data_IF_643352525560
#
_entry.id   IF_643352525560
#
_cell.length_a   1.000
_cell.length_b   1.000
_cell.length_c   1.000
_cell.angle_alpha   90.00
_cell.angle_beta   90.00
_cell.angle_gamma   90.00
#
_symmetry.space_group_name_H-M   'P 1'
#
loop_
_entity.id
_entity.type
_entity.pdbx_description
1 polymer ?
#
# COMPACT_ATOMS: atom_id res chain seq x y z
N UNK A 1 2.19 -4.11 -74.67
CA UNK A 1 1.14 -3.64 -73.74
C UNK A 1 1.54 -3.36 -72.33
N UNK A 2 2.01 -1.78 -71.86
CA UNK A 2 2.79 -1.37 -70.87
C UNK A 2 1.56 -0.70 -70.14
N UNK A 3 2.00 -1.08 -68.97
CA UNK A 3 1.47 -1.11 -67.81
C UNK A 3 2.03 -0.22 -66.34
N UNK A 4 1.93 1.17 -66.34
CA UNK A 4 2.34 2.00 -66.07
C UNK A 4 2.09 1.44 -64.00
N UNK A 5 2.66 1.69 -63.42
CA UNK A 5 2.94 1.51 -61.71
C UNK A 5 2.87 3.09 -61.27
N UNK A 6 1.08 3.40 -61.04
CA UNK A 6 0.81 4.61 -60.20
C UNK A 6 1.55 4.11 -58.77
N UNK A 7 2.86 5.31 -58.31
CA UNK A 7 2.77 5.55 -56.84
C UNK A 7 1.83 5.96 -55.96
N UNK A 8 1.15 5.66 -54.70
CA UNK A 8 -0.07 6.81 -54.15
C UNK A 8 0.81 7.42 -53.00
N UNK A 9 1.44 8.34 -52.97
CA UNK A 9 1.95 8.65 -52.07
C UNK A 9 0.56 9.32 -50.60
N UNK A 10 0.84 8.72 -49.80
CA UNK A 10 -0.20 9.32 -48.75
C UNK A 10 0.49 10.41 -47.77
N UNK A 11 -0.10 11.69 -47.92
CA UNK A 11 0.18 12.56 -47.07
C UNK A 11 -0.70 12.61 -45.53
N UNK A 12 -0.11 12.45 -44.59
CA UNK A 12 -0.10 12.30 -42.90
C UNK A 12 -0.29 13.93 -42.74
N UNK A 13 -1.67 14.09 -42.43
CA UNK A 13 -2.32 15.49 -42.17
C UNK A 13 -1.75 15.31 -40.32
N UNK A 14 -1.15 15.90 -39.52
CA UNK A 14 -0.61 15.93 -38.23
C UNK A 14 -1.81 17.42 -37.86
N UNK A 15 -2.97 16.70 -37.28
CA UNK A 15 -3.75 17.96 -36.40
C UNK A 15 -3.01 18.12 -35.04
N UNK A 16 -2.53 19.30 -34.90
CA UNK A 16 -2.14 20.24 -33.44
C UNK A 16 -3.23 20.25 -33.16
N UNK A 17 -3.76 19.29 -32.06
CA UNK A 17 -5.22 19.87 -31.30
C UNK A 17 -4.67 20.66 -30.37
N UNK A 18 -4.50 22.32 -30.42
CA UNK A 18 -4.15 23.11 -29.51
C UNK A 18 -5.35 22.97 -28.17
N UNK A 19 -5.20 22.90 -27.29
CA UNK A 19 -6.30 23.34 -26.17
C UNK A 19 -6.69 24.27 -25.99
N UNK A 20 -7.80 25.08 -26.29
CA UNK A 20 -7.81 26.40 -25.99
C UNK A 20 -8.25 26.24 -24.20
N UNK A 21 -7.31 27.32 -23.92
CA UNK A 21 -7.70 27.67 -22.09
C UNK A 21 -8.59 28.32 -22.14
N UNK A 22 -9.67 28.09 -21.24
CA UNK A 22 -11.20 28.72 -21.15
C UNK A 22 -10.46 29.85 -20.44
N UNK A 23 -10.74 30.97 -20.92
CA UNK A 23 -10.82 32.61 -19.87
C UNK A 23 -11.44 32.77 -18.76
N UNK A 24 -12.17 31.85 -18.32
CA UNK A 24 -13.39 31.98 -17.15
C UNK A 24 -13.44 30.79 -16.26
N UNK A 25 -12.04 30.25 -16.30
CA UNK A 25 -12.25 29.52 -14.91
C UNK A 25 -11.78 30.23 -13.91
N UNK A 26 -12.43 30.86 -12.76
CA UNK A 26 -12.67 31.47 -11.94
C UNK A 26 -11.91 30.53 -10.72
N UNK A 27 -10.98 31.53 -9.85
CA UNK A 27 -10.30 30.52 -9.33
C UNK A 27 -10.12 30.98 -8.24
N UNK A 28 -11.77 31.02 -7.31
CA UNK A 28 -11.83 30.99 -5.73
C UNK A 28 -12.77 29.76 -5.88
N UNK A 29 -11.65 28.90 -5.74
CA UNK A 29 -12.07 27.19 -4.72
C UNK A 29 -11.38 27.69 -3.38
N UNK A 30 -11.44 26.90 -2.36
CA UNK A 30 -10.65 27.23 -1.05
C UNK A 30 -9.26 27.17 -1.30
N UNK A 31 -7.94 28.08 -0.82
CA UNK A 31 -6.69 27.62 -0.78
C UNK A 31 -6.50 26.35 -0.74
N UNK A 32 -6.80 25.73 -1.31
CA UNK A 32 -6.18 23.78 -1.51
C UNK A 32 -4.44 23.81 -0.66
N UNK A 33 -4.39 24.44 0.64
CA UNK A 33 -2.93 25.00 1.32
C UNK A 33 -2.26 22.96 0.68
N UNK A 34 -0.76 23.17 -0.45
CA UNK A 34 -0.28 21.90 -0.65
C UNK A 34 -0.25 21.29 0.90
N UNK A 35 -0.76 19.72 0.90
CA UNK A 35 -0.31 19.07 2.25
C UNK A 35 1.42 19.17 2.38
N UNK A 36 1.54 19.20 3.73
CA UNK A 36 2.92 19.40 4.46
C UNK A 36 3.93 18.13 3.52
N UNK A 37 5.26 18.32 3.18
CA UNK A 37 5.85 17.53 2.59
C UNK A 37 6.76 17.14 4.01
N UNK A 38 6.69 15.44 3.77
CA UNK A 38 7.69 14.86 4.87
C UNK A 38 9.18 14.81 4.60
N UNK A 39 9.93 14.64 5.14
CA UNK A 39 11.00 14.28 5.45
C UNK A 39 12.07 13.44 5.67
N UNK A 40 12.73 12.63 4.93
CA UNK A 40 12.96 11.79 5.45
C UNK A 40 14.13 11.50 6.62
N UNK A 41 14.17 11.22 7.11
CA UNK A 41 15.13 10.77 8.64
C UNK A 41 16.54 10.19 7.71
N UNK A 42 16.06 8.69 7.42
CA UNK A 42 16.94 8.60 6.75
C UNK A 42 16.20 6.80 5.55
N UNK A 43 16.90 6.86 4.65
CA UNK A 43 16.42 6.10 3.88
C UNK A 43 18.06 4.72 3.78
N UNK A 44 17.35 3.64 3.62
CA UNK A 44 18.11 2.25 4.21
C UNK A 44 17.99 1.41 3.00
N UNK A 45 18.75 0.72 2.18
CA UNK A 45 18.80 -0.02 1.41
C UNK A 45 18.02 -1.96 2.01
N UNK A 46 17.58 -2.05 1.70
CA UNK A 46 17.30 -3.43 2.01
C UNK A 46 17.42 -4.85 0.95
N UNK A 47 18.24 -3.92 -0.47
CA UNK A 47 19.13 -4.69 -0.89
C UNK A 47 20.45 -5.65 -0.25
N UNK A 48 20.79 -6.76 -0.48
CA UNK A 48 19.62 -7.99 -1.68
C UNK A 48 18.79 -8.67 -0.86
N UNK A 49 18.62 -8.57 0.41
CA UNK A 49 17.92 -9.17 1.12
C UNK A 49 16.14 -9.60 1.07
N UNK A 50 15.77 -8.05 1.20
CA UNK A 50 13.94 -8.12 0.03
C UNK A 50 14.22 -7.38 -0.54
N UNK A 51 13.98 -7.60 -1.86
CA UNK A 51 14.37 -6.69 -3.08
C UNK A 51 12.80 -6.56 -2.89
N UNK A 52 12.00 -5.27 -4.05
CA UNK A 52 10.58 -5.06 -4.31
C UNK A 52 9.72 -5.26 -3.25
N UNK A 53 9.96 -4.71 -2.17
CA UNK A 53 8.62 -5.18 -0.64
C UNK A 53 7.33 -4.39 -1.09
N UNK A 54 6.44 -4.69 -0.62
CA UNK A 54 5.19 -4.31 -0.62
C UNK A 54 4.78 -4.03 0.46
N UNK A 55 4.54 -5.09 1.20
CA UNK A 55 3.70 -4.82 2.69
C UNK A 55 4.48 -5.00 3.98
N UNK A 56 4.39 -3.93 4.66
CA UNK A 56 5.19 -3.95 6.54
C UNK A 56 4.20 -3.53 7.27
N UNK A 57 4.90 -4.02 8.59
CA UNK A 57 3.77 -4.59 10.19
C UNK A 57 5.39 -3.98 11.00
N UNK A 58 5.17 -3.87 11.88
CA UNK A 58 5.75 -3.50 13.48
C UNK A 58 5.11 -5.02 14.15
N UNK A 59 6.00 -5.36 14.27
CA UNK A 59 6.20 -6.47 15.63
C UNK A 59 6.01 -6.27 17.25
N UNK A 60 5.23 -5.81 18.14
CA UNK A 60 5.62 -5.20 19.07
C UNK A 60 6.37 -6.02 20.11
N UNK A 61 6.28 -7.68 19.87
CA UNK A 61 6.67 -8.62 20.88
C UNK A 61 8.40 -8.73 20.09
N UNK A 62 8.76 -8.58 19.06
CA UNK A 62 10.66 -8.58 18.68
C UNK A 62 10.95 -7.54 18.82
N UNK A 63 10.39 -6.00 18.81
CA UNK A 63 10.84 -4.91 18.01
C UNK A 63 11.37 -5.09 16.40
N UNK A 64 10.75 -5.53 16.02
CA UNK A 64 11.16 -5.54 14.16
C UNK A 64 9.96 -5.50 13.62
N UNK A 65 10.47 -5.29 12.36
CA UNK A 65 9.60 -4.94 10.89
C UNK A 65 8.98 -6.31 10.24
N UNK A 66 8.00 -6.56 10.29
CA UNK A 66 7.51 -8.10 8.99
C UNK A 66 7.53 -7.00 7.76
N UNK A 67 8.02 -7.98 6.69
CA UNK A 67 7.82 -7.19 5.37
C UNK A 67 7.85 -8.36 4.25
N UNK A 68 6.90 -8.68 3.21
CA UNK A 68 6.45 -9.19 2.00
C UNK A 68 7.09 -8.57 0.78
N UNK A 69 7.27 -9.66 0.11
CA UNK A 69 8.15 -9.19 -1.16
C UNK A 69 7.28 -9.67 -2.42
N UNK A 70 7.22 -8.55 -3.39
CA UNK A 70 6.78 -9.17 -4.55
C UNK A 70 7.52 -10.22 -5.77
N UNK A 71 8.80 -9.85 -5.12
CA UNK A 71 9.79 -10.94 -5.96
C UNK A 71 9.52 -12.03 -5.03
N UNK A 72 9.72 -12.30 -3.59
CA UNK A 72 9.89 -13.71 -2.86
C UNK A 72 8.57 -13.96 -1.90
N UNK A 73 8.42 -14.94 -1.71
CA UNK A 73 7.54 -16.41 -1.63
C UNK A 73 7.13 -15.83 0.33
N UNK A 74 8.44 -15.58 1.00
CA UNK A 74 8.38 -15.49 2.52
C UNK A 74 8.21 -14.52 2.75
N UNK A 75 8.07 -14.02 4.31
CA UNK A 75 8.00 -12.69 5.70
C UNK A 75 9.27 -12.54 5.75
N UNK A 76 10.02 -11.58 5.91
CA UNK A 76 10.85 -11.56 6.35
C UNK A 76 10.80 -10.33 7.63
N UNK A 77 11.76 -10.47 8.26
CA UNK A 77 12.06 -9.55 9.50
C UNK A 77 12.98 -9.22 9.49
N UNK A 78 12.97 -7.55 9.78
CA UNK A 78 14.20 -7.03 9.74
C UNK A 78 14.06 -6.40 11.10
N UNK A 79 15.23 -5.58 11.24
CA UNK A 79 15.09 -4.74 12.22
C UNK A 79 14.91 -2.74 12.05
N UNK A 80 14.69 -1.99 12.80
CA UNK A 80 14.51 -0.85 12.68
C UNK A 80 15.65 0.03 11.81
N UNK A 81 16.90 -0.73 11.74
CA UNK A 81 17.91 -0.45 11.14
C UNK A 81 18.23 -1.08 9.38
N UNK A 82 17.13 -1.77 8.94
CA UNK A 82 16.42 -2.57 8.10
C UNK A 82 17.68 -3.82 7.68
N UNK A 83 18.19 -4.06 8.50
CA UNK A 83 18.98 -5.37 8.75
C UNK A 83 18.08 -6.66 8.75
N UNK A 84 17.97 -7.87 8.05
CA UNK A 84 17.53 -9.24 7.82
C UNK A 84 18.03 -9.43 9.33
N UNK A 85 16.80 -9.91 10.04
CA UNK A 85 17.21 -10.74 11.19
C UNK A 85 16.56 -12.51 11.02
N UNK A 86 15.73 -12.78 10.16
CA UNK A 86 14.63 -13.76 10.38
C UNK A 86 13.82 -13.63 8.76
N UNK A 87 14.26 -14.88 8.25
CA UNK A 87 13.17 -15.32 7.00
C UNK A 87 12.27 -16.36 7.02
N UNK A 88 10.87 -15.86 7.21
CA UNK A 88 9.80 -16.89 7.69
C UNK A 88 9.33 -17.52 6.63
N UNK A 89 9.43 -19.03 6.20
CA UNK A 89 9.15 -19.59 4.75
C UNK A 89 7.20 -19.64 4.97
N UNK A 90 6.48 -19.14 4.26
CA UNK A 90 5.06 -18.99 4.09
C UNK A 90 4.96 -19.98 2.93
N UNK A 91 5.67 -19.54 1.66
CA UNK A 91 5.40 -20.43 0.48
C UNK A 91 3.84 -19.38 -0.19
N UNK A 92 3.88 -18.38 0.37
CA UNK A 92 2.52 -17.83 0.12
C UNK A 92 2.90 -17.16 -1.72
N UNK A 93 1.65 -16.92 -2.69
CA UNK A 93 1.18 -16.30 -3.57
C UNK A 93 0.76 -15.28 -3.85
N UNK A 94 1.46 -13.87 -4.23
CA UNK A 94 1.26 -12.80 -4.59
C UNK A 94 1.25 -11.93 -3.27
N UNK A 95 2.12 -12.24 -2.21
CA UNK A 95 1.91 -11.61 -0.47
C UNK A 95 2.25 -10.27 -0.93
N UNK A 96 1.06 -9.10 -0.98
CA UNK A 96 0.96 -7.70 -0.63
C UNK A 96 0.92 -7.33 0.26
N UNK A 97 0.23 -7.67 1.73
CA UNK A 97 0.41 -7.42 3.03
C UNK A 97 0.82 -8.05 3.82
N UNK A 98 0.95 -7.63 4.77
CA UNK A 98 1.62 -8.30 6.02
C UNK A 98 0.22 -7.41 7.65
N UNK A 99 0.33 -8.02 8.69
CA UNK A 99 -0.03 -7.80 9.77
C UNK A 99 0.62 -8.56 11.08
N UNK A 100 0.61 -8.21 12.09
CA UNK A 100 1.19 -9.32 13.00
C UNK A 100 -0.26 -8.86 14.14
N UNK A 101 -0.19 -10.14 15.01
CA UNK A 101 -1.36 -10.05 15.85
C UNK A 101 -0.43 -9.16 17.33
N UNK A 102 -1.77 -9.15 17.90
CA UNK A 102 -1.26 -8.22 19.32
C UNK A 102 -0.13 -8.46 20.24
N UNK A 103 -0.59 -9.48 20.19
CA UNK A 103 0.68 -10.74 21.15
C UNK A 103 2.19 -11.49 20.70
N UNK A 104 1.87 -11.46 18.88
CA UNK A 104 3.14 -11.87 17.74
C UNK A 104 3.36 -13.41 17.84
N UNK A 105 2.06 -13.82 17.89
CA UNK A 105 1.98 -15.10 17.87
C UNK A 105 1.66 -15.58 16.25
N UNK A 106 0.85 -14.86 15.56
CA UNK A 106 0.26 -15.03 14.56
C UNK A 106 0.53 -13.85 13.75
N UNK A 107 0.96 -14.11 12.25
CA UNK A 107 1.53 -13.35 11.08
C UNK A 107 -0.30 -13.81 10.30
N UNK A 108 -0.37 -12.14 9.60
CA UNK A 108 -1.49 -12.23 8.64
C UNK A 108 -0.95 -11.75 7.34
N UNK A 109 -1.64 -12.74 6.28
CA UNK A 109 -1.00 -11.77 5.03
C UNK A 109 -2.07 -11.44 4.07
N UNK A 110 -2.40 -10.63 3.06
CA UNK A 110 -3.13 -11.03 1.81
C UNK A 110 -2.30 -11.79 0.66
N UNK A 111 -3.41 -12.50 0.05
CA UNK A 111 -2.84 -13.42 -1.22
C UNK A 111 -3.54 -12.68 -2.24
N UNK A 112 -3.27 -11.63 -3.51
CA UNK A 112 -4.02 -11.03 -4.38
C UNK A 112 -4.76 -11.83 -5.19
N UNK A 113 -3.97 -12.23 -5.98
CA UNK A 113 -4.11 -13.40 -6.60
C UNK A 113 -6.01 -13.75 -6.05
N UNK A 114 -5.26 -14.96 -5.05
CA UNK A 114 -6.51 -15.44 -4.50
C UNK A 114 -7.73 -14.79 -3.59
N UNK A 115 -7.26 -13.56 -3.31
CA UNK A 115 -8.28 -12.67 -2.90
C UNK A 115 -8.89 -13.21 -1.47
N UNK A 116 -7.56 -13.22 -1.01
CA UNK A 116 -7.71 -13.93 0.63
C UNK A 116 -6.91 -13.36 2.09
N UNK A 117 -7.37 -13.90 2.87
CA UNK A 117 -6.33 -13.38 4.13
C UNK A 117 -6.11 -14.47 4.33
N UNK A 118 -4.61 -15.09 4.75
CA UNK A 118 -3.99 -16.00 5.45
C UNK A 118 -3.45 -15.71 6.70
N UNK A 119 -3.97 -16.65 7.84
CA UNK A 119 -3.72 -16.37 9.03
C UNK A 119 -2.26 -17.98 9.20
N UNK A 120 -1.11 -17.26 9.76
CA UNK A 120 -0.20 -18.03 9.72
C UNK A 120 0.66 -18.25 11.37
N UNK A 121 1.21 -19.01 11.35
CA UNK A 121 1.88 -19.22 12.53
C UNK A 121 2.89 -17.93 12.65
N UNK A 122 3.71 -17.69 14.14
CA UNK A 122 5.00 -16.84 13.89
C UNK A 122 6.21 -17.52 13.35
N UNK A 123 5.62 -19.06 13.08
CA UNK A 123 6.53 -19.95 12.04
C UNK A 123 6.60 -19.95 10.71
N UNK A 124 5.28 -19.25 10.37
CA UNK A 124 5.36 -19.57 8.59
C UNK A 124 3.63 -20.52 8.38
N UNK A 125 3.53 -21.41 9.55
CA UNK A 125 3.26 -22.20 9.15
C UNK A 125 1.24 -21.80 8.89
N UNK A 126 0.70 -22.13 7.63
CA UNK A 126 -0.59 -21.69 7.43
C UNK A 126 -1.59 -22.11 8.16
N UNK A 127 -2.29 -21.46 8.85
CA UNK A 127 -3.44 -22.13 10.15
C UNK A 127 -4.43 -21.95 9.69
N UNK A 128 -5.54 -21.14 8.35
CA UNK A 128 -6.36 -20.78 8.02
C UNK A 128 -6.29 -19.77 7.25
N UNK A 129 -7.35 -19.58 6.53
CA UNK A 129 -7.47 -18.82 5.03
C UNK A 129 -9.15 -18.09 5.12
N UNK A 130 -9.49 -16.69 4.81
CA UNK A 130 -10.88 -16.97 4.18
C UNK A 130 -10.87 -15.36 3.44
N UNK A 131 -12.02 -15.73 2.73
CA UNK A 131 -11.94 -14.50 1.65
C UNK A 131 -12.32 -13.29 1.62
N UNK A 132 -11.29 -12.11 0.90
CA UNK A 132 -11.73 -10.92 1.45
C UNK A 132 -12.08 -10.70 -0.21
N UNK A 133 -13.14 -11.01 -0.80
CA UNK A 133 -13.72 -10.81 -2.24
C UNK A 133 -13.70 -9.45 -2.47
N UNK A 134 -13.23 -8.97 -3.11
CA UNK A 134 -13.32 -7.86 -3.89
C UNK A 134 -13.04 -7.84 -5.55
N UNK A 135 -13.69 -6.88 -6.66
CA UNK A 135 -13.36 -6.61 -8.14
C UNK A 135 -11.90 -7.06 -8.68
N UNK A 136 -11.95 -8.00 -9.34
CA UNK A 136 -10.57 -8.64 -9.82
C UNK A 136 -9.86 -8.21 -11.26
N UNK A 137 -9.65 -6.63 -11.33
CA UNK A 137 -8.73 -6.12 -11.95
C UNK A 137 -7.45 -7.07 -12.02
N UNK A 138 -6.52 -7.14 -12.99
CA UNK A 138 -5.29 -7.64 -12.56
C UNK A 138 -4.25 -6.60 -12.21
N UNK A 139 -3.75 -6.65 -11.34
CA UNK A 139 -2.68 -5.26 -10.55
C UNK A 139 -3.67 -4.57 -10.36
N UNK A 140 -4.91 -4.68 -9.31
CA UNK A 140 -5.52 -4.06 -9.00
C UNK A 140 -6.36 -4.24 -7.31
N UNK A 141 -5.80 -5.21 -6.90
CA UNK A 141 -6.08 -6.44 -5.95
C UNK A 141 -6.35 -5.83 -4.44
N UNK A 142 -5.83 -7.23 -3.62
CA UNK A 142 -5.53 -6.56 -1.85
C UNK A 142 -3.93 -6.21 -2.05
N UNK A 143 -4.05 -5.06 -0.96
CA UNK A 143 -2.77 -3.94 -1.07
C UNK A 143 -2.79 -4.73 0.87
N UNK A 144 -2.94 -2.94 1.48
CA UNK A 144 -2.79 -3.39 2.57
C UNK A 144 -3.90 -4.13 3.74
N UNK A 145 -3.31 -4.93 4.61
CA UNK A 145 -3.49 -4.88 5.61
C UNK A 145 -3.34 -4.84 7.09
N UNK A 146 -3.96 -4.26 8.46
CA UNK A 146 -3.58 -4.04 9.80
C UNK A 146 -4.31 -4.95 10.42
N UNK A 147 -3.52 -4.28 12.09
CA UNK A 147 -4.52 -5.12 13.07
C UNK A 147 -4.99 -4.15 14.13
N UNK A 148 -6.18 -3.46 14.56
CA UNK A 148 -6.43 -2.81 15.23
C UNK A 148 -6.28 -3.33 16.76
N UNK A 149 -5.97 -2.21 17.95
CA UNK A 149 -6.28 -2.80 19.27
C UNK A 149 -7.23 -3.78 19.85
N UNK A 150 -7.95 -3.81 19.02
CA UNK A 150 -9.48 -4.00 19.64
C UNK A 150 -9.26 -5.59 18.45
N UNK A 151 -8.21 -5.82 18.17
CA UNK A 151 -8.34 -7.33 17.31
C UNK A 151 -8.67 -7.53 15.35
N UNK A 152 -9.75 -5.95 15.71
CA UNK A 152 -9.91 -6.43 13.93
C UNK A 152 -9.32 -6.02 12.89
N UNK A 153 -9.13 -6.76 12.04
CA UNK A 153 -8.43 -6.64 10.66
C UNK A 153 -8.87 -6.19 9.58
N UNK A 154 -8.27 -5.20 8.89
CA UNK A 154 -8.66 -4.20 8.32
C UNK A 154 -7.90 -4.69 6.96
N UNK A 155 -8.35 -4.84 5.69
CA UNK A 155 -7.94 -4.90 4.43
C UNK A 155 -8.10 -3.67 3.31
N UNK A 156 -7.38 -3.21 2.40
CA UNK A 156 -7.08 -2.63 1.59
C UNK A 156 -7.38 -3.86 0.25
N UNK A 157 -8.71 -2.90 -0.74
CA UNK A 157 -8.30 -3.04 -2.35
C UNK A 157 -7.37 -1.84 -2.59
N UNK A 158 -6.39 -2.12 -3.48
CA UNK A 158 -5.85 -0.65 -4.41
C UNK A 158 -6.80 0.17 -5.06
N UNK A 159 -7.55 -0.47 -5.96
CA UNK A 159 -8.62 0.25 -7.26
C UNK A 159 -9.39 -0.40 -7.46
N UNK A 160 -10.09 0.19 -8.04
CA UNK A 160 -11.31 -0.45 -8.79
C UNK A 160 -11.90 -1.98 -8.37
N UNK A 161 -12.53 -0.99 -7.26
CA UNK A 161 -13.01 -0.30 -6.43
C UNK A 161 -11.68 0.35 -5.50
N UNK A 162 -11.68 1.18 -4.76
CA UNK A 162 -10.55 1.28 -3.43
C UNK A 162 -11.87 0.85 -2.55
N UNK A 163 -11.64 -0.25 -1.75
CA UNK A 163 -12.33 -0.41 -0.82
C UNK A 163 -11.25 -0.75 0.61
N UNK A 164 -12.45 -0.36 1.46
CA UNK A 164 -11.43 -0.80 2.98
C UNK A 164 -13.07 -1.51 3.39
N UNK A 165 -12.24 -3.12 3.97
CA UNK A 165 -12.62 -3.64 4.37
C UNK A 165 -12.73 -4.14 6.22
N UNK A 166 -13.59 -4.56 6.93
CA UNK A 166 -13.43 -4.64 8.45
C UNK A 166 -13.72 -5.65 8.52
N UNK A 167 -12.72 -6.60 9.33
CA UNK A 167 -13.57 -8.16 9.79
C UNK A 167 -13.13 -8.40 11.21
N UNK A 168 -14.07 -9.06 11.77
CA UNK A 168 -13.76 -9.60 13.30
C UNK A 168 -13.90 -10.69 13.34
N UNK A 169 -12.45 -11.79 13.59
CA UNK A 169 -12.19 -12.86 13.31
C UNK A 169 -11.79 -13.22 11.37
N UNK A 170 -13.00 -13.89 11.11
CA UNK A 170 -13.46 -14.26 9.80
C UNK A 170 -14.44 -13.67 9.37
N UNK A 171 -15.34 -12.58 9.91
CA UNK A 171 -16.50 -12.56 9.69
C UNK A 171 -16.49 -10.70 9.31
N UNK A 172 -16.56 -10.45 7.98
CA UNK A 172 -16.37 -9.47 7.48
C UNK A 172 -17.63 -8.48 7.96
N UNK A 173 -17.39 -7.24 8.44
CA UNK A 173 -18.65 -6.40 9.43
C UNK A 173 -18.38 -5.31 8.72
N UNK A 174 -17.59 -4.68 7.96
CA UNK A 174 -17.90 -3.76 7.35
C UNK A 174 -17.16 -3.50 5.23
N UNK A 175 -17.52 -2.84 4.76
CA UNK A 175 -17.34 -2.84 3.31
C UNK A 175 -17.04 -1.37 3.11
N UNK A 176 -16.54 -0.61 2.65
CA UNK A 176 -16.85 0.61 1.95
C UNK A 176 -15.58 1.20 1.24
N UNK A 177 -16.42 2.02 -0.13
CA UNK A 177 -15.37 2.28 -0.97
C UNK A 177 -15.22 3.92 -0.59
N UNK A 178 -13.97 4.10 -1.18
CA UNK A 178 -13.05 5.40 -0.87
C UNK A 178 -12.49 5.60 -2.00
N UNK A 179 -13.51 7.03 -2.10
CA UNK A 179 -13.24 7.60 -3.63
C UNK A 179 -12.87 8.98 -3.68
N UNK A 180 -12.06 9.44 -2.65
CA UNK A 180 -11.33 10.97 -3.27
C UNK A 180 -10.20 10.45 -2.81
N UNK A 181 -9.32 8.97 -2.55
CA UNK A 181 -7.68 8.90 -3.11
C UNK A 181 -8.12 7.91 -4.62
N UNK A 182 -6.89 8.17 -5.06
CA UNK A 182 -6.44 7.62 -6.50
C UNK A 182 -5.98 5.93 -6.21
N UNK A 183 -5.72 5.96 -5.27
CA UNK A 183 -5.24 3.78 -4.95
C UNK A 183 -4.96 3.81 -3.05
N UNK A 184 -5.02 2.47 -2.70
CA UNK A 184 -4.84 2.34 -1.53
C UNK A 184 -3.85 1.07 -1.22
N UNK A 185 -2.51 1.54 -1.55
CA UNK A 185 -1.47 1.01 -1.50
C UNK A 185 -0.97 0.01 -0.01
N UNK A 186 -0.92 1.19 0.94
CA UNK A 186 -0.47 0.86 2.30
C UNK A 186 -1.30 1.05 3.17
N UNK A 187 -1.49 0.04 4.22
CA UNK A 187 -2.50 0.00 5.48
C UNK A 187 -1.77 -0.09 6.96
N UNK A 188 -1.84 1.00 8.05
CA UNK A 188 -1.60 0.30 9.43
C UNK A 188 -2.75 1.21 9.82
N UNK A 189 -2.87 0.39 11.67
CA UNK A 189 -4.22 1.27 12.63
C UNK A 189 -2.91 2.28 13.41
N UNK A 190 -3.80 3.60 13.68
CA UNK A 190 -3.03 3.84 14.87
C UNK A 190 -2.95 2.99 16.46
N UNK A 191 -2.32 3.78 16.80
CA UNK A 191 -2.38 2.82 18.11
C UNK A 191 -2.93 2.54 19.11
N UNK A 192 -3.92 3.77 18.72
CA UNK A 192 -5.49 3.80 19.41
C UNK A 192 -6.19 2.78 19.10
N UNK A 193 -6.29 2.39 18.12
CA UNK A 193 -6.96 1.68 16.52
C UNK A 193 -8.53 2.33 16.79
N UNK A 194 -8.21 3.79 16.69
CA UNK A 194 -9.77 4.68 16.09
C UNK A 194 -9.46 5.00 15.20
N UNK A 195 -8.69 4.86 13.99
CA UNK A 195 -8.25 5.59 13.10
C UNK A 195 -7.17 4.50 12.47
N UNK A 196 -6.71 4.82 11.06
CA UNK A 196 -6.13 4.24 9.89
C UNK A 196 -4.83 5.25 9.50
N UNK A 197 -3.83 4.72 8.63
CA UNK A 197 -2.98 5.51 8.11
C UNK A 197 -2.75 4.68 6.72
N UNK A 198 -3.05 5.25 5.66
CA UNK A 198 -2.77 5.11 4.16
C UNK A 198 -1.59 5.66 3.69
N UNK A 199 -1.21 4.70 2.91
CA UNK A 199 -0.21 4.76 1.39
C UNK A 199 -0.92 4.89 0.25
N UNK A 200 -0.96 6.28 -0.71
CA UNK A 200 -1.22 6.01 -2.00
C UNK A 200 -0.08 6.67 -2.71
N UNK A 201 0.53 5.63 -3.55
CA UNK A 201 1.34 5.42 -4.13
C UNK A 201 1.17 6.42 -5.32
N UNK A 202 0.37 6.44 -5.78
CA UNK A 202 -0.41 7.01 -7.42
C UNK A 202 -0.07 8.70 -6.70
N UNK A 203 -0.87 9.14 -5.65
CA UNK A 203 -0.87 10.74 -5.24
C UNK A 203 0.34 10.78 -4.67
N UNK A 204 1.53 10.22 -4.00
CA UNK A 204 2.68 10.57 -3.14
C UNK A 204 1.78 10.81 -2.05
N UNK A 205 0.90 10.40 -1.48
CA UNK A 205 0.86 10.55 -0.34
C UNK A 205 0.65 9.89 0.94
N UNK A 206 0.94 10.25 2.27
CA UNK A 206 0.65 9.13 3.55
C UNK A 206 -0.79 10.44 4.46
N UNK A 207 -1.79 9.36 4.52
CA UNK A 207 -3.02 9.79 4.47
C UNK A 207 -3.40 9.33 5.92
N UNK A 208 -4.29 10.26 6.69
CA UNK A 208 -4.87 9.60 8.12
C UNK A 208 -6.34 9.63 7.85
N UNK A 209 -7.21 8.93 8.41
CA UNK A 209 -8.41 8.24 8.01
C UNK A 209 -9.25 7.90 9.62
N UNK A 210 -10.41 8.65 9.45
CA UNK A 210 -10.91 7.67 11.24
C UNK A 210 -11.23 6.60 10.29
N UNK A 211 -11.89 5.65 11.28
CA UNK A 211 -12.36 4.30 10.92
C UNK A 211 -13.69 4.08 10.01
N UNK A 212 -14.22 5.05 9.94
CA UNK A 212 -15.23 5.76 8.90
C UNK A 212 -14.97 5.90 7.49
N UNK A 213 -13.35 6.54 7.27
CA UNK A 213 -13.04 6.76 6.06
C UNK A 213 -13.50 8.10 5.88
N UNK A 214 -13.17 8.90 6.82
CA UNK A 214 -13.56 10.16 6.87
C UNK A 214 -11.80 10.74 7.04
N UNK A 215 -11.50 11.55 5.93
CA UNK A 215 -10.00 12.42 5.97
C UNK A 215 -9.62 13.26 7.25
N UNK A 216 -8.53 12.49 7.90
CA UNK A 216 -7.96 13.36 9.22
C UNK A 216 -6.93 14.27 8.48
N UNK A 217 -6.04 13.84 7.74
CA UNK A 217 -4.63 14.24 7.50
C UNK A 217 -4.16 14.11 6.10
N UNK A 218 -3.28 14.73 5.80
CA UNK A 218 -2.04 14.60 4.55
C UNK A 218 -1.33 15.02 4.49
N UNK A 219 -0.52 14.19 3.57
CA UNK A 219 0.88 14.59 3.97
C UNK A 219 1.83 13.85 2.48
N UNK A 220 2.68 14.81 1.33
CA UNK A 220 3.56 14.57 0.74
C UNK A 220 4.34 13.35 1.05
N UNK A 221 4.34 12.91 0.25
CA UNK A 221 5.66 11.96 0.33
C UNK A 221 6.32 12.23 -0.67
N UNK A 222 7.82 12.06 -0.50
CA UNK A 222 9.26 12.40 -1.23
C UNK A 222 9.65 11.78 -2.40
N UNK A 223 8.61 10.38 -2.71
CA UNK A 223 9.00 9.65 -3.79
C UNK A 223 7.66 9.05 -4.45
N UNK A 224 7.27 8.07 -5.10
CA UNK A 224 6.62 7.09 -6.19
C UNK A 224 6.86 5.88 -5.29
N UNK A 225 5.80 5.28 -5.65
CA UNK A 225 5.94 3.71 -5.10
C UNK A 225 5.76 3.49 -3.70
N UNK A 226 5.71 3.77 -2.79
CA UNK A 226 5.66 3.54 -1.22
C UNK A 226 4.85 2.77 -1.41
N UNK A 227 5.05 1.63 -0.48
CA UNK A 227 3.94 0.64 0.00
C UNK A 227 3.60 0.54 1.10
N UNK A 228 4.21 -0.59 1.72
CA UNK A 228 3.93 -0.95 3.10
C UNK A 228 4.33 0.03 4.30
N UNK A 229 3.35 0.66 5.37
CA UNK A 229 3.87 1.61 6.34
C UNK A 229 3.74 0.52 7.49
N UNK A 230 4.52 1.27 8.52
CA UNK A 230 4.50 0.76 9.98
C UNK A 230 4.67 1.88 10.75
N UNK A 231 4.13 2.29 12.05
CA UNK A 231 4.81 2.88 13.52
C UNK A 231 5.26 1.80 13.85
N UNK A 232 6.42 2.23 14.72
CA UNK A 232 6.80 2.18 15.83
C UNK A 232 7.46 3.19 16.79
N UNK A 233 6.87 3.73 18.02
CA UNK A 233 6.80 4.51 18.85
C UNK A 233 6.50 5.94 17.69
N UNK A 234 7.70 7.09 17.90
CA UNK A 234 7.40 8.26 17.73
C UNK A 234 7.64 8.34 15.55
N UNK A 235 8.10 7.10 15.26
CA UNK A 235 8.59 6.76 13.96
C UNK A 235 7.98 6.05 13.12
N UNK A 236 7.65 6.85 11.95
CA UNK A 236 6.93 6.39 10.65
C UNK A 236 8.00 5.83 9.62
N UNK A 237 7.70 4.24 9.43
CA UNK A 237 8.61 3.36 8.91
C UNK A 237 7.56 3.16 7.45
N UNK A 238 8.09 3.47 6.31
CA UNK A 238 7.33 3.23 4.48
C UNK A 238 8.76 2.42 3.87
N UNK A 239 7.92 1.20 3.48
CA UNK A 239 9.02 0.86 2.38
C UNK A 239 8.82 1.56 1.12
N UNK A 240 9.84 1.00 -0.11
CA UNK A 240 9.39 1.40 -1.20
C UNK A 240 9.58 0.20 -2.09
N UNK A 241 8.93 0.11 -2.85
CA UNK A 241 8.56 -0.86 -3.88
C UNK A 241 10.21 -0.74 -4.85
N UNK A 242 9.83 -0.01 -5.66
CA UNK A 242 10.70 0.59 -6.69
C UNK A 242 12.47 0.32 -6.67
N UNK A 243 12.46 1.25 -5.38
CA UNK A 243 14.20 1.36 -5.07
C UNK A 243 14.52 0.28 -3.95
N UNK A 244 13.63 -0.55 -3.52
CA UNK A 244 13.98 -1.66 -2.29
C UNK A 244 14.32 -0.94 -1.28
N UNK A 245 14.09 0.38 -0.68
CA UNK A 245 14.44 1.21 0.73
C UNK A 245 13.44 0.88 1.66
N UNK A 246 14.12 0.94 3.22
CA UNK A 246 12.92 1.19 4.30
C UNK A 246 13.56 2.85 4.29
N UNK A 247 12.46 3.72 4.21
CA UNK A 247 12.60 5.16 4.84
C UNK A 247 11.62 5.32 6.15
N UNK A 248 12.87 6.11 6.97
CA UNK A 248 12.03 5.98 8.55
C UNK A 248 12.09 8.05 8.30
N UNK A 249 10.56 8.26 9.25
CA UNK A 249 10.28 9.77 8.99
C UNK A 249 9.84 9.93 10.65
N UNK A 250 9.90 11.14 11.12
CA UNK A 250 8.81 11.36 12.33
C UNK A 250 7.55 10.94 11.93
N UNK A 251 7.05 10.41 13.27
CA UNK A 251 5.41 10.63 12.63
C UNK A 251 4.75 11.99 12.75
N UNK A 252 3.93 12.00 11.76
CA UNK A 252 3.25 13.70 11.62
C UNK A 252 2.20 14.04 12.27
N UNK A 253 2.19 14.79 13.27
CA UNK A 253 1.39 15.39 14.27
C UNK A 253 -0.28 15.77 13.58
#
# INVERSE_FOLDING_TARGET
MKIKLLSFTAALFILAACSREDPNKSTNGPDASQPAALKPLQAISLLPAVPEPSGLAYNRATGGLMVVSDALPDIFEIGLDGALRRTIPVAGEDLEGVAVSLTGDSLYVVEERLQQVVRCSSAGERLMSWPARVATMENSGLEGIAIDAAGHIWVANEKDPRLLLEFNGTQEVSRREITWVDDLSGLCCDQDGQSLWIISDESRKLIHISRAGALLGEWSLPFDKGEGIAFAGDKLYIVNDQDSRLYIFNKPN
#
